data_IF_323280834980
#
_entry.id   IF_323280834980
#
_cell.length_a   1.000
_cell.length_b   1.000
_cell.length_c   1.000
_cell.angle_alpha   90.00
_cell.angle_beta   90.00
_cell.angle_gamma   90.00
#
_symmetry.space_group_name_H-M   'P 1'
#
loop_
_entity.id
_entity.type
_entity.pdbx_description
1 polymer ?
#
# COMPACT_ATOMS: atom_id res chain seq x y z
N UNK A 1 -21.58 -0.62 -1.51
CA UNK A 1 -21.14 -0.10 -1.38
C UNK A 1 -20.33 -0.23 -1.95
N UNK A 2 -19.29 -0.18 -1.94
CA UNK A 2 -18.76 0.38 -2.21
C UNK A 2 -17.42 -0.54 -2.04
N UNK A 3 -17.97 -1.60 -2.87
CA UNK A 3 -16.81 -2.62 -2.85
C UNK A 3 -15.52 -2.15 -2.95
N UNK A 4 -14.87 -1.18 -4.03
CA UNK A 4 -14.32 -0.28 -4.48
C UNK A 4 -13.36 0.43 -3.44
N UNK A 5 -13.72 0.72 -2.47
CA UNK A 5 -13.19 1.36 -1.26
C UNK A 5 -12.31 -0.03 -0.64
N UNK A 6 -12.87 -1.36 -0.35
CA UNK A 6 -12.21 -2.16 0.34
C UNK A 6 -10.91 -2.49 -0.57
N UNK A 7 -11.20 -2.19 -1.58
CA UNK A 7 -9.60 -3.11 -2.63
C UNK A 7 -8.40 -2.02 -2.36
N UNK A 8 -8.67 -0.90 -2.10
CA UNK A 8 -7.36 0.42 -1.98
C UNK A 8 -7.53 0.08 -0.40
N UNK A 9 -8.71 -0.09 0.22
CA UNK A 9 -8.49 0.24 2.19
C UNK A 9 -7.62 -0.45 2.52
N UNK A 10 -7.85 -2.19 2.52
CA UNK A 10 -6.51 -3.13 2.63
C UNK A 10 -5.38 -3.02 2.90
N UNK A 11 -4.78 -2.81 1.36
CA UNK A 11 -3.18 -2.47 1.30
C UNK A 11 -3.03 -1.35 1.75
N UNK A 12 -3.98 -0.14 2.02
CA UNK A 12 -3.39 1.47 2.70
C UNK A 12 -3.46 0.84 4.21
N UNK A 13 -3.95 0.01 4.56
CA UNK A 13 -4.27 0.04 6.23
C UNK A 13 -2.64 -1.18 6.50
N UNK A 14 -2.55 -1.62 5.94
CA UNK A 14 -1.37 -1.98 5.93
C UNK A 14 -0.35 -1.76 6.00
N UNK A 15 -0.04 -0.62 5.37
CA UNK A 15 1.14 0.41 4.81
C UNK A 15 1.06 1.54 5.96
N UNK A 16 0.03 1.66 6.08
CA UNK A 16 0.13 2.49 7.30
C UNK A 16 0.64 1.54 8.88
N UNK A 17 0.06 0.71 8.77
CA UNK A 17 0.34 -0.34 9.97
C UNK A 17 2.36 -0.77 10.00
N UNK A 18 2.57 -0.71 8.99
CA UNK A 18 3.96 -1.15 8.40
C UNK A 18 5.01 0.25 8.86
N UNK A 19 4.12 1.55 8.06
CA UNK A 19 4.94 2.59 8.85
C UNK A 19 5.35 3.04 10.39
N UNK A 20 3.88 2.61 10.70
CA UNK A 20 4.33 2.95 12.45
C UNK A 20 5.07 1.56 13.01
N UNK A 21 5.11 0.48 12.56
CA UNK A 21 6.00 -0.44 13.26
C UNK A 21 7.32 -0.07 12.60
N UNK A 22 7.24 0.14 11.98
CA UNK A 22 8.81 1.13 11.17
C UNK A 22 9.51 1.66 12.19
N UNK A 23 8.59 2.44 12.72
CA UNK A 23 9.34 3.90 13.08
C UNK A 23 9.06 3.40 14.95
N UNK A 24 8.57 2.56 15.57
CA UNK A 24 8.74 1.91 16.57
C UNK A 24 9.76 0.86 16.51
N UNK A 25 9.97 0.43 16.06
CA UNK A 25 11.87 -0.48 15.97
C UNK A 25 12.39 0.63 15.68
N UNK A 26 12.59 1.14 14.93
CA UNK A 26 13.90 2.75 14.93
C UNK A 26 14.31 3.06 16.19
N UNK A 27 13.26 3.32 16.65
CA UNK A 27 13.18 3.82 18.34
C UNK A 27 13.44 3.37 19.08
N UNK A 28 14.08 1.61 19.07
CA UNK A 28 14.50 0.58 19.84
C UNK A 28 15.61 0.19 19.06
N UNK A 29 16.06 1.19 18.17
CA UNK A 29 17.23 0.99 17.32
C UNK A 29 17.57 -0.57 16.60
N UNK A 30 16.27 -0.99 16.48
CA UNK A 30 16.16 -2.14 15.44
C UNK A 30 16.37 -1.96 14.27
N UNK A 31 16.90 -1.67 13.66
CA UNK A 31 17.27 -1.11 12.22
C UNK A 31 16.96 -2.22 11.26
N UNK A 32 17.94 -3.51 11.72
CA UNK A 32 17.43 -4.56 10.84
C UNK A 32 16.58 -4.99 10.84
N UNK A 33 15.70 -5.25 11.98
CA UNK A 33 14.43 -5.32 11.63
C UNK A 33 12.99 -4.39 11.08
N UNK A 34 13.50 -2.99 11.51
CA UNK A 34 12.51 -2.02 10.41
C UNK A 34 12.86 -2.39 8.92
N UNK A 35 14.55 -2.45 8.79
CA UNK A 35 14.66 -2.52 7.06
C UNK A 35 13.91 -3.86 6.55
N UNK A 36 13.53 -5.03 7.12
CA UNK A 36 12.77 -6.06 7.10
C UNK A 36 11.54 -4.96 6.44
N UNK A 37 10.92 -4.81 7.37
CA UNK A 37 9.44 -4.68 7.86
C UNK A 37 9.23 -3.55 6.21
N UNK A 38 10.65 -2.77 6.43
CA UNK A 38 10.26 -1.83 5.29
C UNK A 38 10.16 -2.44 3.58
N UNK A 39 10.94 -3.59 3.55
CA UNK A 39 10.79 -4.28 2.26
C UNK A 39 9.32 -4.79 2.30
N UNK A 40 8.87 -5.25 2.76
CA UNK A 40 7.51 -5.82 2.78
C UNK A 40 6.59 -4.85 2.18
N UNK A 41 6.97 -3.57 2.91
CA UNK A 41 6.19 -2.30 2.98
C UNK A 41 6.33 -1.77 1.44
N UNK A 42 7.74 -1.93 1.00
CA UNK A 42 7.42 -2.05 -0.59
C UNK A 42 6.37 -2.90 -1.06
N UNK A 43 6.44 -4.08 -1.23
CA UNK A 43 5.54 -4.93 -2.09
C UNK A 43 4.03 -4.53 -1.41
N UNK A 44 3.81 -4.00 -0.84
CA UNK A 44 2.28 -3.16 -0.49
C UNK A 44 1.91 -2.43 -1.11
N UNK A 45 3.16 -1.18 -1.27
CA UNK A 45 2.83 -0.09 -1.88
C UNK A 45 2.85 -0.47 -3.30
N UNK A 46 3.52 -1.85 -3.46
CA UNK A 46 3.19 -2.17 -5.32
C UNK A 46 1.64 -2.28 -5.34
N UNK A 47 1.30 -2.95 -4.73
CA UNK A 47 -0.21 -3.97 -4.66
C UNK A 47 -1.10 -3.03 -4.22
N UNK A 48 -0.99 -1.76 -3.67
CA UNK A 48 -1.95 -0.48 -3.62
C UNK A 48 -1.27 0.38 -4.95
N UNK A 49 -0.48 0.44 -5.76
CA UNK A 49 -0.48 1.34 -6.53
C UNK A 49 -1.30 0.45 -8.13
N UNK A 50 -1.22 -1.06 -8.42
CA UNK A 50 -1.72 -1.59 -8.95
C UNK A 50 -3.20 -1.22 -8.86
N UNK A 51 -3.65 -1.60 -7.79
CA UNK A 51 -5.14 -1.74 -7.32
C UNK A 51 -5.65 -0.05 -8.11
N UNK A 52 -5.12 0.57 -7.83
CA UNK A 52 -5.54 2.52 -7.90
C UNK A 52 -5.21 2.64 -9.67
N UNK A 53 -4.08 1.83 -10.21
CA UNK A 53 -4.35 2.06 -11.39
C UNK A 53 -5.50 1.42 -12.54
N UNK A 54 -6.33 0.15 -11.63
CA UNK A 54 -7.32 -0.56 -12.40
C UNK A 54 -8.42 0.67 -11.72
N UNK A 55 -8.28 0.89 -10.79
CA UNK A 55 -9.81 1.89 -10.10
C UNK A 55 -9.67 3.27 -11.25
N UNK A 56 -8.34 3.61 -11.34
CA UNK A 56 -8.36 4.60 -12.34
C UNK A 56 -9.34 4.50 -13.54
N UNK A 57 -8.29 3.03 -14.48
CA UNK A 57 -9.11 3.11 -15.76
C UNK A 57 -10.76 2.71 -15.69
N UNK A 58 -10.97 1.88 -14.41
CA UNK A 58 -12.42 1.44 -14.40
C UNK A 58 -12.73 0.52 -14.89
N UNK A 59 -13.63 -0.26 -14.79
CA UNK A 59 -13.93 -1.25 -15.86
C UNK A 59 -14.60 -0.59 -17.25
N UNK A 60 -14.98 0.30 -17.04
CA UNK A 60 -15.22 1.47 -17.79
C UNK A 60 -14.12 1.56 -19.17
N UNK A 61 -13.15 1.70 -18.40
CA UNK A 61 -11.81 1.96 -19.11
C UNK A 61 -11.76 2.62 -20.16
N UNK A 62 -11.91 3.72 -20.31
CA UNK A 62 -12.27 4.38 -20.88
C UNK A 62 -11.06 4.90 -21.12
N UNK A 63 -10.57 5.06 -22.52
CA UNK A 63 -9.12 5.38 -22.70
C UNK A 63 -9.02 6.58 -22.22
N UNK A 64 -7.88 7.18 -21.71
CA UNK A 64 -7.34 7.94 -21.46
C UNK A 64 -7.09 8.57 -21.78
N UNK A 65 -6.91 8.72 -22.88
CA UNK A 65 -6.27 9.58 -23.63
C UNK A 65 -6.26 10.27 -23.66
N UNK A 66 -5.97 10.32 -24.12
CA UNK A 66 -5.90 10.90 -23.75
C UNK A 66 -5.83 11.09 -24.12
#
# INVERSE_FOLDING_TARGET
MNENLNDYAMPLITIERAVKQIHDLCLENRYAEAGEVALHLGVEVRILQGVLAIMENGPSARPRSS
#
